data_IF_658995178065
#
_entry.id   IF_658995178065
#
_cell.length_a   1.000
_cell.length_b   1.000
_cell.length_c   1.000
_cell.angle_alpha   90.00
_cell.angle_beta   90.00
_cell.angle_gamma   90.00
#
_symmetry.space_group_name_H-M   'P 1'
#
loop_
_entity.id
_entity.type
_entity.pdbx_description
1 polymer ?
#
# COMPACT_ATOMS: atom_id res chain seq x y z
N UNK A 1 -8.58 54.15 -53.16
CA UNK A 1 -9.69 53.09 -52.50
C UNK A 1 -10.09 51.70 -52.95
N UNK A 2 -9.41 50.71 -52.74
CA UNK A 2 -10.14 49.47 -53.02
C UNK A 2 -9.04 48.45 -53.32
N UNK A 3 -8.58 47.81 -51.78
CA UNK A 3 -7.95 46.56 -51.49
C UNK A 3 -8.93 45.29 -51.62
N UNK A 4 -8.67 44.51 -52.89
CA UNK A 4 -9.07 43.36 -52.60
C UNK A 4 -7.47 42.30 -52.71
N UNK A 5 -7.59 41.09 -52.00
CA UNK A 5 -8.48 40.01 -51.47
C UNK A 5 -8.95 38.74 -51.92
N UNK A 6 -7.88 38.10 -51.92
CA UNK A 6 -7.55 36.95 -52.19
C UNK A 6 -5.89 36.07 -51.59
N UNK A 7 -6.00 35.35 -50.15
CA UNK A 7 -4.70 34.82 -49.54
C UNK A 7 -5.38 34.26 -48.12
N UNK A 8 -6.55 33.47 -48.08
CA UNK A 8 -7.31 32.75 -47.20
C UNK A 8 -7.02 31.52 -47.37
N UNK A 9 -7.25 31.18 -48.98
CA UNK A 9 -7.65 29.63 -48.84
C UNK A 9 -6.53 28.66 -49.26
N UNK A 10 -5.30 29.21 -50.12
CA UNK A 10 -4.29 28.32 -49.59
C UNK A 10 -3.38 27.63 -49.01
N UNK A 11 -3.49 28.70 -48.10
CA UNK A 11 -2.75 28.15 -46.53
C UNK A 11 -3.17 27.14 -45.70
N UNK A 12 -5.33 27.74 -46.04
CA UNK A 12 -5.79 26.42 -45.22
C UNK A 12 -5.50 25.12 -45.84
N UNK A 13 -5.48 25.01 -47.33
CA UNK A 13 -5.27 23.30 -47.65
C UNK A 13 -3.83 22.79 -47.16
N UNK A 14 -2.88 23.30 -47.18
CA UNK A 14 -1.76 23.03 -47.07
C UNK A 14 -1.59 22.85 -45.38
N UNK A 15 -2.21 23.32 -44.40
CA UNK A 15 -2.22 23.46 -43.38
C UNK A 15 -3.75 21.76 -43.38
N UNK A 16 -4.25 21.44 -43.91
CA UNK A 16 -5.59 20.55 -43.62
C UNK A 16 -4.24 19.34 -44.57
N UNK A 17 -3.70 19.42 -45.80
CA UNK A 17 -2.37 18.53 -46.18
C UNK A 17 -1.27 18.04 -45.62
N UNK A 18 -0.97 18.67 -44.39
CA UNK A 18 -0.31 18.48 -42.99
C UNK A 18 -1.02 17.84 -41.90
N UNK A 19 -2.16 18.45 -41.77
CA UNK A 19 -3.05 17.43 -40.61
C UNK A 19 -2.89 16.52 -41.36
N UNK A 20 -3.38 15.67 -42.09
CA UNK A 20 -3.71 14.36 -42.67
C UNK A 20 -2.27 13.95 -42.98
N UNK A 21 -1.63 14.25 -43.61
CA UNK A 21 -0.08 13.54 -43.32
C UNK A 21 0.24 13.24 -41.99
N UNK A 22 0.12 14.22 -40.76
CA UNK A 22 0.43 13.91 -39.33
C UNK A 22 -0.54 12.65 -39.32
N UNK A 23 -2.07 12.55 -39.67
CA UNK A 23 -2.79 11.84 -39.17
C UNK A 23 -2.47 10.09 -39.40
N UNK A 24 -1.80 10.21 -40.70
CA UNK A 24 -1.67 9.39 -41.39
C UNK A 24 0.10 8.29 -41.40
N UNK A 25 1.17 9.73 -40.62
CA UNK A 25 2.07 9.26 -40.37
C UNK A 25 2.01 8.59 -38.94
N UNK A 26 1.73 9.10 -38.26
CA UNK A 26 0.79 8.20 -36.86
C UNK A 26 0.67 6.81 -36.63
N UNK A 27 -0.38 6.47 -38.09
CA UNK A 27 -1.09 5.18 -38.57
C UNK A 27 0.02 3.82 -38.80
N UNK A 28 1.25 4.22 -39.31
CA UNK A 28 2.21 3.05 -39.95
C UNK A 28 3.05 2.43 -38.98
N UNK A 29 3.66 3.07 -37.63
CA UNK A 29 4.68 2.33 -37.22
C UNK A 29 4.81 3.09 -35.63
N UNK A 30 3.73 2.68 -35.04
CA UNK A 30 4.27 2.98 -33.18
C UNK A 30 3.66 1.45 -32.08
N UNK A 31 3.86 0.91 -31.72
CA UNK A 31 3.34 0.40 -30.50
C UNK A 31 2.14 1.91 -29.96
N UNK A 32 0.78 1.58 -30.03
CA UNK A 32 -0.24 2.43 -29.76
C UNK A 32 -0.17 2.83 -28.19
N UNK A 33 0.80 3.40 -28.08
CA UNK A 33 0.61 3.82 -25.84
C UNK A 33 -0.79 4.62 -25.69
N UNK A 34 -1.12 4.88 -26.53
CA UNK A 34 -2.92 5.72 -26.42
C UNK A 34 -4.31 5.41 -25.73
N UNK A 35 -4.04 3.83 -25.66
CA UNK A 35 -4.76 3.12 -24.98
C UNK A 35 -5.75 3.36 -24.04
N UNK A 36 -6.36 3.93 -24.02
CA UNK A 36 -7.09 4.44 -22.63
C UNK A 36 -7.84 2.93 -22.06
N UNK A 37 -7.34 2.23 -20.82
CA UNK A 37 -8.28 1.38 -19.76
C UNK A 37 -9.05 1.85 -19.01
N UNK A 38 -10.32 1.25 -19.54
CA UNK A 38 -11.67 1.28 -18.93
C UNK A 38 -11.41 0.30 -18.11
N UNK A 39 -11.88 0.58 -16.58
CA UNK A 39 -12.09 -0.59 -15.41
C UNK A 39 -13.93 -0.36 -15.80
N UNK A 40 -14.19 -1.87 -16.44
CA UNK A 40 -14.86 -2.34 -16.49
C UNK A 40 -15.78 -1.99 -14.47
N UNK A 41 -17.22 -0.91 -14.24
CA UNK A 41 -17.77 -1.59 -13.43
C UNK A 41 -18.21 -3.10 -12.75
N UNK A 42 -18.02 -3.98 -12.14
CA UNK A 42 -18.66 -5.07 -11.93
C UNK A 42 -19.82 -5.36 -11.22
N UNK A 43 -19.99 -3.89 -10.26
CA UNK A 43 -20.92 -4.07 -9.88
C UNK A 43 -21.94 -2.85 -9.43
N UNK A 44 -23.14 -3.08 -10.19
CA UNK A 44 -23.83 -1.90 -9.90
C UNK A 44 -24.29 -1.24 -9.00
N UNK A 45 -24.27 0.40 -8.55
CA UNK A 45 -24.54 0.84 -7.50
C UNK A 45 -26.47 1.26 -7.50
N UNK A 46 -27.09 0.89 -8.34
CA UNK A 46 -28.89 1.03 -8.18
C UNK A 46 -28.98 2.37 -9.01
N UNK A 47 -30.31 2.86 -9.01
CA UNK A 47 -30.73 3.71 -9.81
C UNK A 47 -30.41 5.17 -8.89
N UNK A 48 -30.04 6.34 -9.68
CA UNK A 48 -30.07 7.39 -8.77
C UNK A 48 -31.56 7.51 -8.13
N UNK A 49 -31.09 7.63 -6.56
CA UNK A 49 -32.36 8.45 -5.67
C UNK A 49 -32.25 9.78 -4.94
N UNK A 50 -32.88 10.53 -4.84
CA UNK A 50 -32.46 11.74 -4.26
C UNK A 50 -32.29 10.90 -2.76
N UNK A 51 -31.34 12.22 -2.29
CA UNK A 51 -30.43 12.03 -0.62
C UNK A 51 -32.02 12.30 0.15
N UNK A 52 -32.48 11.70 0.13
CA UNK A 52 -33.42 11.12 1.32
C UNK A 52 -33.22 9.93 2.51
N UNK A 53 -31.76 10.63 3.09
CA UNK A 53 -31.20 9.99 4.50
C UNK A 53 -30.19 9.07 4.07
N UNK A 54 -29.79 8.73 5.34
CA UNK A 54 -28.21 7.44 5.47
C UNK A 54 -29.21 6.21 5.15
N UNK A 55 -28.78 5.60 4.36
CA UNK A 55 -29.26 4.28 4.00
C UNK A 55 -27.64 3.01 4.21
N UNK A 56 -28.18 2.25 4.83
CA UNK A 56 -27.28 0.97 5.23
C UNK A 56 -27.02 -0.01 4.50
N UNK A 57 -28.31 -0.24 3.39
CA UNK A 57 -28.60 -1.39 2.09
C UNK A 57 -27.61 -0.67 1.09
N UNK A 58 -27.54 0.70 0.83
CA UNK A 58 -26.96 1.53 -0.22
C UNK A 58 -25.60 1.46 0.42
N UNK A 59 -24.93 1.52 1.72
CA UNK A 59 -23.83 1.40 1.96
C UNK A 59 -23.27 0.15 1.50
N UNK A 60 -23.95 -1.07 1.95
CA UNK A 60 -23.45 -2.28 1.54
C UNK A 60 -23.08 -2.35 0.18
N UNK A 61 -23.86 -1.84 -1.37
CA UNK A 61 -23.67 -1.61 -1.93
C UNK A 61 -22.50 -1.39 -2.60
N UNK A 62 -22.05 0.20 -2.01
CA UNK A 62 -20.84 0.64 -2.22
C UNK A 62 -19.71 0.26 -1.40
N UNK A 63 -20.38 -0.71 -0.32
CA UNK A 63 -18.62 -1.35 0.31
C UNK A 63 -18.17 -2.33 -0.12
N UNK A 64 -16.72 -2.37 -0.02
CA UNK A 64 -15.60 -3.57 -0.86
C UNK A 64 -13.97 -2.54 -1.07
N UNK A 65 -14.44 -1.65 -2.23
CA UNK A 65 -13.25 -0.51 -1.87
C UNK A 65 -12.19 -0.64 -0.76
N UNK A 66 -13.25 -0.01 0.17
CA UNK A 66 -12.51 0.95 1.47
C UNK A 66 -11.57 -0.36 2.04
N UNK A 67 -12.26 -1.70 1.99
CA UNK A 67 -11.68 -2.63 3.00
C UNK A 67 -10.58 -3.17 1.93
N UNK A 68 -10.81 -3.51 0.89
CA UNK A 68 -9.29 -3.63 -0.18
C UNK A 68 -8.18 -3.05 0.43
N UNK A 69 -8.87 -1.58 0.12
CA UNK A 69 -8.05 -0.41 0.37
C UNK A 69 -7.25 -0.30 2.10
N UNK A 70 -8.29 -1.08 2.69
CA UNK A 70 -7.54 -0.95 4.73
C UNK A 70 -6.59 -2.42 4.61
N UNK A 71 -6.66 -3.22 4.47
CA UNK A 71 -5.81 -4.25 4.22
C UNK A 71 -4.42 -4.03 3.81
N UNK A 72 -3.94 -3.19 2.91
CA UNK A 72 -2.47 -2.39 2.33
C UNK A 72 -2.29 -1.99 3.87
N UNK A 73 -2.92 -1.13 5.12
CA UNK A 73 -2.44 -0.92 6.42
C UNK A 73 -2.02 -1.87 7.16
N UNK A 74 -2.18 -3.47 6.91
CA UNK A 74 -1.86 -4.07 7.84
C UNK A 74 -1.11 -5.35 7.43
N UNK A 75 -0.38 -4.74 6.01
CA UNK A 75 1.05 -5.85 6.07
C UNK A 75 2.11 -6.24 6.96
N UNK A 76 3.02 -6.98 6.49
CA UNK A 76 4.10 -7.68 7.61
C UNK A 76 4.61 -6.07 7.78
N UNK A 77 5.03 -5.67 6.87
CA UNK A 77 5.51 -4.63 6.89
C UNK A 77 5.51 -3.19 7.66
N UNK A 78 4.09 -2.84 7.80
CA UNK A 78 3.38 -2.34 9.17
C UNK A 78 3.50 -2.74 10.17
N UNK A 79 3.30 -4.33 10.37
CA UNK A 79 3.24 -4.65 11.46
C UNK A 79 4.87 -4.73 11.90
N UNK A 80 5.41 -4.90 10.97
CA UNK A 80 6.92 -4.90 11.69
C UNK A 80 7.34 -3.24 12.39
N UNK A 81 7.01 -2.62 11.60
CA UNK A 81 7.49 -1.10 12.20
C UNK A 81 6.89 -0.55 13.14
N UNK A 82 5.30 -1.31 13.68
CA UNK A 82 4.43 -0.98 14.79
C UNK A 82 5.08 -1.25 15.49
N UNK A 83 5.54 -3.10 15.55
CA UNK A 83 6.61 -3.74 16.78
C UNK A 83 7.78 -3.09 17.09
N UNK A 84 8.11 -2.88 16.74
CA UNK A 84 9.53 -1.93 16.56
C UNK A 84 9.26 -0.31 17.15
N UNK A 85 8.18 0.21 16.50
CA UNK A 85 7.86 1.52 17.41
C UNK A 85 7.45 0.80 19.13
N UNK A 86 6.73 0.05 19.50
CA UNK A 86 6.31 -0.53 20.36
C UNK A 86 7.44 -0.91 21.39
N UNK A 87 8.18 -1.28 20.84
CA UNK A 87 9.41 -2.45 21.46
C UNK A 87 10.36 -1.03 22.18
N UNK A 88 10.51 -0.15 21.45
CA UNK A 88 11.39 1.14 21.91
C UNK A 88 11.20 2.38 22.75
N UNK A 89 9.58 2.75 22.17
CA UNK A 89 8.73 3.61 22.24
C UNK A 89 8.03 3.50 23.43
N UNK A 90 7.64 2.25 23.40
CA UNK A 90 6.29 2.17 24.22
C UNK A 90 5.18 2.93 23.57
N UNK A 91 4.50 3.34 24.99
CA UNK A 91 2.97 3.73 24.55
C UNK A 91 3.08 5.46 23.93
N UNK A 92 4.38 5.85 23.54
CA UNK A 92 4.99 7.25 23.19
C UNK A 92 4.39 7.57 22.07
N UNK A 93 4.52 6.92 21.34
CA UNK A 93 4.02 6.81 20.06
C UNK A 93 2.81 6.57 18.97
N UNK A 94 2.20 6.55 20.33
CA UNK A 94 0.53 5.65 19.82
C UNK A 94 -0.32 7.38 18.98
N UNK A 95 0.00 8.39 19.56
CA UNK A 95 -0.38 10.14 19.10
C UNK A 95 0.21 9.97 17.51
N UNK A 96 1.29 9.27 17.22
CA UNK A 96 1.86 9.66 15.87
C UNK A 96 1.28 8.13 15.21
N UNK A 97 0.98 7.07 15.61
CA UNK A 97 0.11 6.14 14.80
C UNK A 97 -1.46 6.84 14.04
N UNK A 98 -2.10 7.37 15.59
CA UNK A 98 -3.46 8.07 15.23
C UNK A 98 -3.48 9.00 14.24
N UNK A 99 -2.62 10.06 14.24
CA UNK A 99 -2.15 11.36 13.48
C UNK A 99 -1.66 10.59 11.92
N UNK A 100 -1.24 9.34 12.10
CA UNK A 100 -0.34 8.99 10.36
C UNK A 100 -2.21 8.57 10.11
N UNK A 101 -2.92 8.22 10.70
CA UNK A 101 -3.85 7.28 10.32
C UNK A 101 -5.01 8.12 9.83
N UNK A 102 -5.04 9.53 10.34
CA UNK A 102 -5.79 10.11 10.01
C UNK A 102 -5.15 10.96 8.66
N UNK A 103 -4.33 11.23 8.38
CA UNK A 103 -3.46 11.76 7.30
C UNK A 103 -3.91 10.96 6.38
N UNK A 104 -3.37 9.40 6.78
CA UNK A 104 -3.87 8.33 5.42
C UNK A 104 -5.28 8.75 4.56
N UNK A 105 -6.11 8.97 5.90
CA UNK A 105 -7.57 8.61 5.43
C UNK A 105 -7.81 10.09 4.38
N UNK A 106 -7.25 11.09 5.00
CA UNK A 106 -7.29 12.06 4.16
C UNK A 106 -6.53 11.93 2.98
N UNK A 107 -5.72 11.40 2.57
CA UNK A 107 -4.68 11.07 1.30
C UNK A 107 -5.72 10.47 0.68
N UNK A 108 -6.43 9.43 1.08
CA UNK A 108 -7.50 8.02 0.54
C UNK A 108 -8.76 8.63 -0.03
N UNK A 109 -9.32 9.45 0.53
CA UNK A 109 -10.24 10.60 0.89
C UNK A 109 -10.58 11.36 -1.06
N UNK A 110 -8.54 11.79 -0.84
CA UNK A 110 -8.70 12.70 -1.79
C UNK A 110 -8.28 11.65 -3.40
N UNK A 111 -7.58 10.66 -3.13
CA UNK A 111 -7.26 9.53 -4.44
C UNK A 111 -9.23 8.53 -4.31
N UNK A 112 -9.55 8.54 -3.37
CA UNK A 112 -11.00 8.09 -4.09
C UNK A 112 -12.23 9.51 -4.77
N UNK A 113 -11.94 10.19 -4.58
CA UNK A 113 -12.44 11.32 -5.23
C UNK A 113 -12.42 11.73 -6.54
N UNK A 114 -10.82 11.59 -6.74
CA UNK A 114 -9.83 11.57 -8.21
C UNK A 114 -10.84 10.45 -8.95
N UNK A 115 -10.66 9.33 -8.36
CA UNK A 115 -11.35 8.11 -9.18
C UNK A 115 -12.84 7.88 -9.52
N UNK A 116 -13.45 8.29 -8.65
CA UNK A 116 -14.95 8.95 -8.93
C UNK A 116 -15.41 9.97 -9.56
N UNK A 117 -14.58 11.11 -9.47
CA UNK A 117 -15.19 11.84 -10.13
C UNK A 117 -14.62 12.38 -11.68
N UNK A 118 -13.07 11.96 -12.08
CA UNK A 118 -12.26 11.52 -13.36
C UNK A 118 -13.01 10.56 -13.81
N UNK A 119 -13.52 9.36 -13.46
CA UNK A 119 -13.23 8.50 -13.75
C UNK A 119 -11.89 7.67 -14.59
N UNK A 120 -10.87 8.22 -14.07
CA UNK A 120 -9.56 7.52 -14.36
C UNK A 120 -8.74 7.91 -13.46
N UNK A 121 -7.68 6.12 -13.54
CA UNK A 121 -7.08 5.98 -12.24
C UNK A 121 -5.81 6.73 -12.11
N UNK A 122 -5.34 7.15 -10.63
CA UNK A 122 -4.20 8.18 -10.95
C UNK A 122 -3.06 8.05 -11.87
N UNK A 123 -2.36 6.84 -11.93
CA UNK A 123 -1.68 6.53 -13.42
C UNK A 123 -1.81 6.97 -13.91
N UNK A 124 -3.22 6.99 -14.75
CA UNK A 124 -3.66 7.59 -15.94
C UNK A 124 -3.72 8.85 -15.97
N UNK A 125 -4.15 9.99 -14.91
CA UNK A 125 -4.27 10.79 -14.91
C UNK A 125 -2.57 11.97 -15.16
N UNK A 126 -1.82 10.98 -13.91
CA UNK A 126 -0.31 11.22 -14.10
C UNK A 126 0.66 11.42 -15.55
N UNK A 127 0.17 10.24 -16.29
CA UNK A 127 0.69 10.04 -17.39
C UNK A 127 0.02 10.78 -18.39
N UNK A 128 -1.61 11.33 -18.56
CA UNK A 128 -1.69 12.49 -19.38
C UNK A 128 -1.39 14.05 -19.61
N UNK A 129 -0.80 14.38 -17.72
CA UNK A 129 -0.74 15.72 -17.10
C UNK A 129 0.59 15.97 -17.45
N UNK A 130 1.72 15.14 -16.89
CA UNK A 130 3.09 15.12 -17.02
C UNK A 130 4.05 14.87 -18.11
N UNK A 131 5.06 15.50 -18.08
CA UNK A 131 6.15 15.30 -19.38
C UNK A 131 6.21 13.45 -19.14
N UNK A 132 6.73 13.10 -20.79
CA UNK A 132 7.14 11.74 -20.39
C UNK A 132 8.24 11.19 -19.42
N UNK A 133 9.54 12.08 -19.57
CA UNK A 133 10.68 11.38 -18.07
C UNK A 133 10.14 11.63 -16.78
N UNK A 134 9.32 12.90 -16.37
CA UNK A 134 8.73 12.73 -15.05
C UNK A 134 7.83 11.48 -14.88
N UNK A 135 6.86 11.51 -15.98
CA UNK A 135 6.01 9.83 -15.57
C UNK A 135 6.36 8.62 -15.52
N UNK A 136 7.66 8.75 -16.52
CA UNK A 136 8.82 7.80 -16.18
C UNK A 136 9.54 7.47 -14.66
N UNK A 137 9.78 8.37 -13.82
CA UNK A 137 10.45 8.99 -13.20
C UNK A 137 9.77 8.49 -11.85
N UNK A 138 8.63 8.80 -12.08
CA UNK A 138 7.40 8.76 -10.78
C UNK A 138 6.83 6.72 -11.12
N UNK A 139 7.08 6.76 -12.26
CA UNK A 139 6.25 5.21 -12.37
C UNK A 139 7.64 4.47 -12.07
N UNK A 140 8.86 4.62 -12.15
CA UNK A 140 10.10 3.59 -11.74
C UNK A 140 9.94 3.99 -10.16
N UNK A 141 9.90 4.58 -9.59
CA UNK A 141 9.68 5.48 -8.03
C UNK A 141 8.72 4.31 -7.26
N UNK A 142 7.34 4.34 -7.88
CA UNK A 142 6.42 3.26 -7.42
C UNK A 142 6.53 1.88 -8.00
N UNK A 143 7.03 1.84 -9.31
CA UNK A 143 7.98 0.08 -8.75
C UNK A 143 8.61 -0.40 -7.99
N UNK A 144 9.28 0.63 -7.66
CA UNK A 144 10.70 0.85 -6.42
C UNK A 144 9.76 0.12 -5.25
N UNK A 145 8.92 1.13 -4.75
CA UNK A 145 7.88 0.85 -3.40
C UNK A 145 7.14 -0.23 -3.21
N UNK A 146 6.44 -0.68 -4.65
CA UNK A 146 5.61 -2.10 -4.84
C UNK A 146 6.53 -3.23 -4.46
N UNK A 147 7.64 -3.34 -5.15
CA UNK A 147 9.33 -4.67 -5.01
C UNK A 147 9.33 -4.21 -3.50
N UNK A 148 9.81 -2.96 -2.82
CA UNK A 148 9.69 -3.37 -1.42
C UNK A 148 8.41 -3.90 -0.63
N UNK A 149 7.56 -3.21 -0.66
CA UNK A 149 6.35 -4.13 -0.20
C UNK A 149 6.33 -6.01 -0.36
N UNK A 150 6.20 -5.84 -1.48
CA UNK A 150 6.29 -7.67 -1.99
C UNK A 150 7.63 -8.55 -0.73
N UNK A 151 8.89 -7.89 -1.09
CA UNK A 151 9.76 -8.29 0.09
C UNK A 151 9.34 -8.50 1.26
N UNK A 152 8.90 -7.70 1.93
CA UNK A 152 8.20 -7.85 3.56
C UNK A 152 7.14 -8.99 3.37
N UNK A 153 5.99 -8.77 2.08
CA UNK A 153 5.38 -10.09 2.53
C UNK A 153 5.87 -10.84 1.77
N UNK A 154 6.87 -11.54 1.56
CA UNK A 154 7.72 -13.13 1.30
C UNK A 154 8.28 -13.29 2.72
N UNK A 155 8.65 -12.19 3.02
CA UNK A 155 9.65 -12.67 4.41
C UNK A 155 8.10 -12.65 5.67
N UNK A 156 7.33 -12.18 5.95
CA UNK A 156 6.31 -12.26 6.59
C UNK A 156 5.74 -13.50 6.85
N UNK A 157 5.26 -13.90 5.43
CA UNK A 157 4.47 -15.45 5.08
C UNK A 157 5.22 -16.35 5.32
N UNK A 158 6.55 -16.11 4.63
CA UNK A 158 8.13 -17.43 5.23
C UNK A 158 8.10 -17.50 6.77
N UNK A 159 8.13 -16.27 7.68
CA UNK A 159 8.07 -16.53 8.82
C UNK A 159 7.09 -16.89 9.50
N UNK A 160 5.80 -16.42 9.31
CA UNK A 160 4.60 -17.45 9.16
C UNK A 160 4.62 -19.01 9.39
N UNK A 161 4.60 -19.37 8.75
CA UNK A 161 4.72 -20.92 7.93
C UNK A 161 6.10 -21.54 8.67
N UNK A 162 7.16 -20.73 8.85
CA UNK A 162 8.17 -21.06 9.98
C UNK A 162 8.00 -21.70 10.92
N UNK A 163 7.15 -20.69 11.67
CA UNK A 163 6.48 -20.73 12.93
C UNK A 163 5.27 -21.96 13.35
N UNK A 164 4.67 -22.33 12.33
CA UNK A 164 3.25 -22.74 12.12
C UNK A 164 4.05 -24.11 12.00
N UNK A 165 4.69 -24.66 10.89
CA UNK A 165 4.93 -25.96 10.30
C UNK A 165 6.19 -26.20 10.52
N UNK A 166 7.02 -25.50 11.07
CA UNK A 166 8.83 -25.34 11.48
C UNK A 166 9.94 -25.97 9.72
N UNK A 167 8.97 -25.15 9.26
CA UNK A 167 9.65 -25.52 7.68
C UNK A 167 10.82 -24.39 7.46
N UNK A 168 11.41 -24.38 6.88
CA UNK A 168 12.57 -23.67 6.39
C UNK A 168 12.43 -22.75 5.96
N UNK A 169 13.33 -21.28 5.76
CA UNK A 169 12.77 -20.21 5.11
C UNK A 169 12.58 -20.25 3.63
N UNK A 170 13.94 -20.68 3.44
CA UNK A 170 13.33 -20.75 1.61
C UNK A 170 12.11 -21.47 0.94
N UNK A 171 12.13 -22.77 2.08
CA UNK A 171 10.92 -23.69 2.03
C UNK A 171 9.23 -22.86 1.47
N UNK A 172 9.05 -21.94 2.62
CA UNK A 172 8.35 -20.92 3.14
C UNK A 172 8.62 -20.03 1.60
N UNK A 173 9.66 -19.30 1.23
CA UNK A 173 9.89 -18.29 0.01
C UNK A 173 9.32 -19.30 -1.07
N UNK A 174 9.26 -20.49 -1.40
CA UNK A 174 8.96 -21.18 -2.52
C UNK A 174 7.18 -21.57 -2.73
N UNK A 175 6.60 -21.68 -1.51
CA UNK A 175 5.52 -21.55 -1.70
C UNK A 175 4.72 -20.14 -1.67
N UNK A 176 5.49 -19.07 -1.09
CA UNK A 176 4.81 -17.90 -1.29
C UNK A 176 4.51 -17.52 -2.95
N UNK A 177 5.84 -18.30 -3.50
CA UNK A 177 6.01 -17.92 -5.38
C UNK A 177 4.38 -18.76 -5.81
N UNK A 178 4.15 -19.57 -5.13
CA UNK A 178 2.97 -20.86 -5.59
C UNK A 178 1.65 -19.81 -5.17
N UNK A 179 1.58 -19.03 -3.95
CA UNK A 179 0.31 -18.60 -3.14
C UNK A 179 -0.03 -17.43 -4.37
N UNK A 180 1.10 -16.70 -5.18
CA UNK A 180 0.47 -15.36 -6.17
C UNK A 180 0.07 -16.28 -7.56
N UNK A 181 0.24 -17.67 -7.62
CA UNK A 181 -0.42 -17.92 -9.17
C UNK A 181 -2.10 -18.69 -8.45
N UNK A 182 -1.64 -19.12 -7.23
CA UNK A 182 -3.32 -19.52 -6.98
C UNK A 182 -4.27 -18.34 -6.42
N UNK A 183 -3.93 -17.13 -6.47
CA UNK A 183 -4.91 -16.03 -6.17
C UNK A 183 -4.86 -15.68 -7.14
N UNK A 184 -4.22 -15.23 -8.35
CA UNK A 184 -4.35 -15.05 -9.95
C UNK A 184 -5.73 -16.13 -10.16
N UNK A 185 -5.46 -17.27 -9.97
CA UNK A 185 -6.83 -18.42 -10.07
C UNK A 185 -7.75 -17.90 -9.05
N UNK A 186 -7.89 -17.09 -8.31
CA UNK A 186 -9.06 -16.86 -7.29
C UNK A 186 -9.67 -15.76 -7.48
N UNK A 187 -8.79 -14.71 -8.32
CA UNK A 187 -9.77 -13.33 -9.28
C UNK A 187 -10.49 -13.34 -10.35
N UNK A 188 -10.39 -14.93 -10.79
CA UNK A 188 -11.78 -15.39 -12.27
C UNK A 188 -13.02 -16.12 -11.30
N UNK A 189 -12.77 -15.85 -9.62
CA UNK A 189 -14.61 -16.63 -9.18
C UNK A 189 -14.89 -14.68 -9.00
N UNK A 190 -14.43 -13.68 -9.32
CA UNK A 190 -15.71 -12.68 -9.29
C UNK A 190 -14.97 -11.38 -7.75
N UNK A 191 -15.53 -10.31 -8.26
CA UNK A 191 -15.42 -9.23 -7.12
C UNK A 191 -15.47 -9.78 -5.75
N UNK A 192 -16.68 -9.90 -5.64
CA UNK A 192 -17.52 -10.52 -4.65
C UNK A 192 -17.43 -10.90 -3.55
N UNK A 193 -16.53 -12.02 -4.00
CA UNK A 193 -16.01 -13.27 -3.40
C UNK A 193 -14.87 -13.06 -2.97
N UNK A 194 -14.04 -12.55 -3.93
CA UNK A 194 -12.63 -11.78 -3.17
C UNK A 194 -12.81 -10.95 -1.86
N UNK A 195 -13.73 -10.05 -2.03
CA UNK A 195 -14.38 -9.24 -0.82
C UNK A 195 -14.37 -9.85 0.61
N UNK A 196 -15.09 -10.98 0.35
CA UNK A 196 -15.65 -11.93 0.89
C UNK A 196 -14.62 -12.58 2.14
N UNK A 197 -13.74 -13.24 0.92
CA UNK A 197 -12.28 -13.72 1.59
C UNK A 197 -11.16 -12.83 2.52
N UNK A 198 -11.38 -11.69 1.68
CA UNK A 198 -10.93 -10.46 2.96
C UNK A 198 -11.03 -10.05 3.82
N UNK A 199 -12.38 -9.82 3.78
CA UNK A 199 -13.40 -9.65 5.13
C UNK A 199 -13.05 -10.63 6.68
N UNK A 200 -12.74 -12.03 5.48
CA UNK A 200 -12.59 -12.97 6.73
C UNK A 200 -11.06 -12.78 6.86
N UNK A 201 -9.92 -12.70 6.11
CA UNK A 201 -8.54 -12.45 6.63
C UNK A 201 -8.72 -11.80 7.52
N UNK A 202 -9.28 -10.29 7.65
CA UNK A 202 -9.28 -9.32 8.42
C UNK A 202 -9.83 -9.73 9.80
N UNK A 203 -10.86 -9.95 9.54
CA UNK A 203 -11.63 -11.14 11.09
C UNK A 203 -10.57 -11.72 11.30
N UNK A 204 -9.68 -12.77 10.97
CA UNK A 204 -8.36 -13.43 11.69
C UNK A 204 -7.59 -12.31 12.20
N UNK A 205 -6.76 -11.37 11.82
CA UNK A 205 -6.11 -10.25 11.92
C UNK A 205 -6.59 -9.62 13.31
N UNK A 206 -7.74 -9.30 13.15
CA UNK A 206 -8.71 -8.93 14.52
C UNK A 206 -8.55 -10.20 15.58
N UNK A 207 -9.22 -11.09 15.42
CA UNK A 207 -9.04 -12.13 15.94
C UNK A 207 -7.82 -12.24 17.06
N UNK A 208 -6.23 -12.83 16.05
CA UNK A 208 -5.20 -12.52 16.64
C UNK A 208 -4.82 -11.67 17.58
N UNK A 209 -4.63 -10.75 17.25
CA UNK A 209 -3.94 -9.59 17.86
C UNK A 209 -4.58 -8.96 18.82
N UNK A 210 -6.06 -8.73 18.95
CA UNK A 210 -6.51 -8.64 19.78
C UNK A 210 -7.00 -9.61 21.21
N UNK A 211 -6.80 -11.18 21.10
CA UNK A 211 -6.76 -11.71 21.84
C UNK A 211 -5.90 -11.78 22.74
N UNK A 212 -4.55 -11.42 22.04
CA UNK A 212 -3.18 -11.01 22.61
C UNK A 212 -2.82 -9.98 22.87
N UNK A 213 -3.64 -8.57 22.78
CA UNK A 213 -3.73 -6.95 23.12
C UNK A 213 -4.65 -7.80 24.70
N UNK A 214 -5.42 -8.15 24.45
CA UNK A 214 -6.20 -8.38 26.00
C UNK A 214 -5.45 -9.44 26.99
N UNK A 215 -4.72 -10.04 26.67
CA UNK A 215 -4.18 -11.01 27.35
C UNK A 215 -2.47 -10.35 27.81
N UNK A 216 -1.99 -9.51 27.63
CA UNK A 216 -1.44 -8.91 27.89
C UNK A 216 -1.81 -7.74 29.27
N UNK A 217 -2.69 -7.48 29.05
CA UNK A 217 -3.53 -6.84 30.45
C UNK A 217 -2.77 -5.72 30.89
N UNK A 218 -2.92 -4.55 29.37
CA UNK A 218 -2.55 -3.59 29.23
C UNK A 218 -3.38 -2.22 30.21
N UNK A 219 -2.38 -1.30 30.80
CA UNK A 219 -3.18 0.10 31.59
C UNK A 219 -3.69 0.80 30.44
N UNK A 220 -5.31 0.83 30.29
CA UNK A 220 -6.10 1.79 29.09
C UNK A 220 -5.90 3.11 29.43
N UNK A 221 -5.34 3.57 30.93
CA UNK A 221 -5.05 5.18 31.46
C UNK A 221 -3.75 5.37 30.67
N UNK A 222 -2.88 4.40 30.69
CA UNK A 222 -1.34 4.50 29.31
C UNK A 222 -1.40 4.93 28.09
N UNK A 223 -2.37 4.05 27.61
CA UNK A 223 -2.86 3.94 25.85
C UNK A 223 -3.65 5.11 25.57
N UNK A 224 -4.52 5.63 26.19
CA UNK A 224 -4.71 7.34 26.47
C UNK A 224 -3.83 8.22 26.40
N UNK A 225 -3.23 8.17 27.44
CA UNK A 225 -1.94 9.39 27.53
C UNK A 225 -1.42 9.04 26.41
N UNK A 226 -0.88 7.63 26.12
CA UNK A 226 0.22 7.45 24.43
C UNK A 226 -0.27 8.59 23.54
N UNK A 227 -1.88 8.23 23.07
CA UNK A 227 -2.47 8.68 22.02
C UNK A 227 -2.78 10.36 22.17
N UNK A 228 -3.18 11.29 23.54
CA UNK A 228 -3.18 12.15 23.66
C UNK A 228 -1.66 12.90 23.75
N UNK A 229 -0.91 12.79 24.44
CA UNK A 229 -0.22 13.38 24.77
C UNK A 229 1.43 13.39 23.44
N UNK A 230 1.70 14.18 22.96
CA UNK A 230 3.10 14.20 21.88
C UNK A 230 4.16 13.89 23.03
N UNK A 231 4.90 12.92 22.71
CA UNK A 231 6.19 12.95 22.84
C UNK A 231 7.10 11.70 22.11
N UNK A 232 8.22 11.50 21.42
CA UNK A 232 8.79 11.52 20.62
C UNK A 232 10.34 11.42 21.38
N UNK A 233 10.93 10.32 22.34
CA UNK A 233 12.07 10.06 22.42
C UNK A 233 13.40 10.24 21.94
N UNK A 234 14.50 10.35 21.73
CA UNK A 234 15.25 10.53 20.84
C UNK A 234 15.82 9.19 20.42
N UNK A 235 15.76 8.38 20.96
CA UNK A 235 16.10 6.86 20.68
C UNK A 235 15.28 6.31 19.18
N UNK A 236 13.83 7.10 19.67
CA UNK A 236 12.77 6.76 18.86
C UNK A 236 12.68 7.38 17.49
N UNK A 237 13.81 8.54 16.98
CA UNK A 237 13.23 9.56 16.27
C UNK A 237 13.38 8.20 14.64
N UNK A 238 13.62 7.67 14.14
CA UNK A 238 13.83 6.48 13.14
C UNK A 238 12.02 5.74 12.93
N UNK A 239 12.09 5.15 14.35
CA UNK A 239 10.98 4.40 14.20
C UNK A 239 9.34 5.11 13.91
N UNK A 240 9.86 6.58 14.65
CA UNK A 240 8.90 7.21 14.28
C UNK A 240 8.43 7.67 12.77
N UNK A 241 9.93 8.11 12.05
CA UNK A 241 9.75 8.07 10.54
C UNK A 241 9.09 6.97 9.68
N UNK A 242 9.68 5.55 10.11
CA UNK A 242 9.68 4.58 9.88
C UNK A 242 7.89 3.86 10.09
N UNK A 243 7.37 4.31 10.89
CA UNK A 243 5.60 4.03 11.16
C UNK A 243 4.74 5.07 10.52
N UNK A 244 5.43 6.40 10.37
CA UNK A 244 4.37 7.46 9.47
C UNK A 244 4.96 6.80 7.79
N UNK A 245 5.98 6.32 7.46
CA UNK A 245 6.36 5.90 6.20
C UNK A 245 5.60 4.44 5.84
N UNK A 246 5.59 3.56 6.67
CA UNK A 246 4.64 2.53 6.77
C UNK A 246 3.12 2.52 6.50
N UNK A 247 2.87 3.85 7.67
CA UNK A 247 1.10 4.18 7.34
C UNK A 247 0.85 4.89 6.34
N UNK A 248 1.72 5.59 5.54
CA UNK A 248 1.18 6.20 4.26
C UNK A 248 2.61 5.48 2.98
N UNK A 249 2.21 4.72 2.55
CA UNK A 249 2.13 3.75 1.03
C UNK A 249 1.71 4.65 -0.13
N UNK A 250 2.37 5.10 -0.85
CA UNK A 250 1.89 5.95 -1.86
C UNK A 250 1.43 5.13 -2.79
N UNK A 251 1.90 3.72 -3.27
CA UNK A 251 1.17 2.83 -4.02
C UNK A 251 -0.68 2.04 -4.03
N UNK A 252 -0.84 2.84 -2.31
CA UNK A 252 -2.67 2.50 -2.35
C UNK A 252 -3.10 3.57 -2.34
N UNK A 253 -2.73 4.82 -2.87
CA UNK A 253 -3.37 5.92 -3.83
C UNK A 253 -3.76 5.62 -5.08
N UNK A 254 -2.80 4.80 -5.73
CA UNK A 254 -3.31 4.38 -7.28
C UNK A 254 -3.95 3.37 -6.95
N UNK A 255 -3.86 2.61 -6.08
CA UNK A 255 -4.89 1.41 -5.74
C UNK A 255 -6.05 1.92 -5.67
N UNK A 256 -6.52 2.54 -4.69
CA UNK A 256 -7.87 3.43 -3.84
C UNK A 256 -8.57 3.93 -5.38
N UNK A 257 -7.62 4.55 -6.04
CA UNK A 257 -8.47 5.42 -7.28
C UNK A 257 -8.77 4.23 -8.18
N UNK A 258 -7.86 3.36 -8.68
CA UNK A 258 -8.80 2.49 -9.44
C UNK A 258 -10.19 1.26 -8.80
N UNK A 259 -10.19 1.29 -7.60
CA UNK A 259 -10.61 -0.01 -6.69
C UNK A 259 -12.43 0.20 -6.64
N UNK A 260 -12.19 2.33 -6.65
CA UNK A 260 -13.91 2.73 -6.12
C UNK A 260 -14.21 2.90 -8.10
N UNK A 261 -13.50 2.66 -9.13
CA UNK A 261 -14.24 2.14 -10.39
C UNK A 261 -14.44 1.04 -10.30
N UNK A 262 -14.20 0.19 -9.98
CA UNK A 262 -14.93 -1.40 -9.69
C UNK A 262 -16.65 -1.49 -9.49
N UNK A 263 -16.83 -0.24 -9.14
CA UNK A 263 -18.64 0.23 -8.56
C UNK A 263 -18.97 0.90 -10.07
N UNK A 264 -20.09 0.18 -10.88
CA UNK A 264 -20.77 1.23 -11.67
C UNK A 264 -21.38 2.19 -11.09
N UNK A 265 -20.84 3.74 -11.90
CA UNK A 265 -21.58 4.88 -11.81
C UNK A 265 -22.91 5.03 -12.48
N UNK A 266 -22.89 4.28 -14.17
CA UNK A 266 -23.72 4.93 -14.99
C UNK A 266 -22.44 5.08 -16.27
N UNK A 267 -22.86 5.13 -17.78
CA UNK A 267 -22.02 5.36 -18.79
C UNK A 267 -21.87 6.85 -18.62
N UNK A 268 -22.65 8.04 -18.12
CA UNK A 268 -22.47 9.44 -18.05
C UNK A 268 -23.50 9.78 -16.67
N UNK A 269 -22.39 9.48 -15.62
CA UNK A 269 -22.79 9.52 -14.10
C UNK A 269 -23.49 11.26 -13.51
N UNK A 270 -24.54 11.27 -13.30
CA UNK A 270 -24.99 12.68 -13.16
C UNK A 270 -23.86 13.40 -11.37
N UNK A 271 -24.31 14.54 -11.13
CA UNK A 271 -23.40 15.59 -10.23
C UNK A 271 -23.80 14.86 -8.91
N UNK A 272 -25.06 14.26 -9.10
CA UNK A 272 -25.64 14.00 -7.61
C UNK A 272 -25.14 12.81 -7.49
N UNK A 273 -24.93 11.80 -8.20
CA UNK A 273 -24.40 10.39 -8.17
C UNK A 273 -23.20 9.96 -7.51
N UNK A 274 -22.22 11.07 -8.10
CA UNK A 274 -21.04 11.39 -7.98
C UNK A 274 -21.43 12.02 -6.28
N UNK A 275 -21.80 12.67 -5.92
CA UNK A 275 -21.77 13.15 -4.43
C UNK A 275 -22.42 12.30 -4.02
N UNK A 276 -23.66 11.15 -4.25
CA UNK A 276 -23.85 9.94 -3.21
C UNK A 276 -22.55 9.00 -3.38
N UNK A 277 -21.67 8.90 -3.99
CA UNK A 277 -21.00 7.61 -4.17
C UNK A 277 -19.41 8.87 -3.00
N UNK A 278 -18.94 9.85 -3.48
CA UNK A 278 -18.18 10.44 -2.61
C UNK A 278 -18.27 10.35 -0.59
N UNK A 279 -19.80 10.80 -0.69
CA UNK A 279 -19.98 10.41 0.35
C UNK A 279 -20.14 8.88 0.89
N UNK A 280 -20.38 7.64 0.03
CA UNK A 280 -20.16 6.45 1.14
C UNK A 280 -19.33 5.93 1.10
N UNK A 281 -18.16 5.71 -0.16
CA UNK A 281 -16.87 5.68 0.11
C UNK A 281 -16.06 6.48 0.96
N UNK A 282 -16.11 7.28 1.57
CA UNK A 282 -15.30 8.12 2.57
C UNK A 282 -16.09 7.61 3.71
N UNK A 283 -17.30 7.37 4.01
CA UNK A 283 -17.73 6.45 5.23
C UNK A 283 -17.44 5.22 5.22
N UNK A 284 -16.89 4.20 3.96
CA UNK A 284 -17.03 3.11 4.22
C UNK A 284 -15.08 3.38 4.32
N UNK A 285 -14.65 3.95 3.84
CA UNK A 285 -12.99 3.97 3.71
C UNK A 285 -12.62 4.77 5.48
N UNK A 286 -13.95 5.77 5.99
CA UNK A 286 -12.96 5.78 7.17
C UNK A 286 -13.42 4.87 8.34
N UNK A 287 -14.42 3.93 8.20
CA UNK A 287 -14.70 2.81 8.99
C UNK A 287 -13.43 1.83 8.57
N UNK A 288 -13.37 1.30 7.64
CA UNK A 288 -11.69 0.16 7.14
C UNK A 288 -10.62 0.65 7.71
N UNK A 289 -10.18 2.30 7.51
CA UNK A 289 -9.45 2.29 8.18
C UNK A 289 -9.18 2.22 9.52
N UNK A 290 -10.55 2.79 10.11
CA UNK A 290 -9.94 3.13 11.57
C UNK A 290 -10.09 1.25 11.98
N UNK A 291 -10.58 0.91 11.40
CA UNK A 291 -10.52 -1.17 11.69
C UNK A 291 -8.91 -1.37 11.77
N UNK A 292 -8.18 -1.01 10.84
CA UNK A 292 -6.60 -1.18 10.66
C UNK A 292 -6.05 -0.21 11.85
N UNK A 293 -6.48 1.13 11.80
CA UNK A 293 -6.35 1.63 12.85
C UNK A 293 -6.26 0.94 14.51
N UNK A 294 -7.21 0.19 14.62
CA UNK A 294 -7.48 -0.80 15.59
C UNK A 294 -6.25 -2.00 15.72
N UNK A 295 -6.21 -2.29 14.89
CA UNK A 295 -5.20 -3.78 14.26
C UNK A 295 -3.74 -3.39 15.13
N UNK A 296 -3.19 -2.14 13.78
CA UNK A 296 -2.53 -1.42 14.57
C UNK A 296 -1.74 -0.87 16.01
N UNK A 297 -2.89 -0.76 16.33
CA UNK A 297 -2.98 -0.03 17.93
C UNK A 297 -2.56 -1.16 18.90
N UNK A 298 -3.09 -2.26 18.64
CA UNK A 298 -3.23 -3.21 19.29
C UNK A 298 -1.52 -4.14 19.22
N UNK A 299 -1.17 -4.06 17.91
CA UNK A 299 0.41 -4.75 17.74
C UNK A 299 1.15 -3.93 18.92
N UNK A 300 1.38 -2.75 18.53
CA UNK A 300 2.16 -1.31 18.93
C UNK A 300 1.63 -1.40 20.57
N UNK A 301 0.62 -2.18 21.30
CA UNK A 301 0.68 -2.16 22.89
C UNK A 301 0.86 -3.49 23.18
N UNK A 302 0.66 -4.67 22.81
CA UNK A 302 1.46 -6.03 22.91
C UNK A 302 2.83 -5.76 23.24
N UNK A 303 3.26 -5.36 21.76
CA UNK A 303 5.02 -5.27 21.91
C UNK A 303 5.43 -3.82 23.25
N UNK A 304 4.62 -2.93 23.06
CA UNK A 304 4.63 -1.90 23.94
C UNK A 304 5.05 -2.64 25.75
N UNK A 305 4.11 -3.56 25.80
CA UNK A 305 3.84 -4.51 27.01
C UNK A 305 4.94 -5.70 27.33
N UNK A 306 5.41 -5.91 25.92
CA UNK A 306 6.18 -7.25 26.08
C UNK A 306 7.30 -7.18 26.21
N UNK A 307 7.90 -6.20 24.95
CA UNK A 307 9.43 -5.64 24.95
C UNK A 307 9.75 -4.45 25.50
N UNK A 308 9.00 -3.24 26.14
CA UNK A 308 9.43 -2.40 26.51
C UNK A 308 10.01 -2.52 28.08
N UNK A 309 11.55 -2.08 28.39
CA UNK A 309 12.11 -2.09 29.57
C UNK A 309 13.00 -0.63 29.71
N UNK A 310 12.40 0.34 30.90
CA UNK A 310 12.81 2.02 30.87
C UNK A 310 14.29 1.24 31.15
N UNK A 311 15.41 1.98 30.11
CA UNK A 311 16.43 2.26 30.63
C UNK A 311 17.59 1.01 30.14
N UNK A 312 16.67 0.47 29.13
CA UNK A 312 17.70 -0.41 28.61
C UNK A 312 17.84 0.21 26.98
N UNK A 313 19.04 -0.06 26.32
CA UNK A 313 19.21 0.41 24.96
C UNK A 313 19.09 -0.74 24.13
N UNK A 314 18.18 -1.42 23.41
CA UNK A 314 18.10 -2.52 22.47
C UNK A 314 18.96 -2.46 21.41
N UNK A 315 20.09 -2.86 21.50
CA UNK A 315 21.21 -2.64 20.59
C UNK A 315 20.51 -3.62 19.14
N UNK A 316 19.25 -4.54 18.95
CA UNK A 316 18.97 -5.08 17.86
C UNK A 316 17.18 -4.84 17.90
N UNK A 317 16.92 -4.66 17.24
CA UNK A 317 15.34 -4.07 17.21
C UNK A 317 14.96 -5.86 16.65
N UNK A 318 13.71 -5.96 17.28
CA UNK A 318 12.79 -7.12 17.24
C UNK A 318 12.26 -7.16 15.57
N UNK A 319 12.54 -8.48 15.71
CA UNK A 319 12.27 -9.03 14.11
C UNK A 319 10.97 -9.42 14.02
N UNK A 320 10.04 -9.99 12.78
CA UNK A 320 8.61 -10.58 12.85
C UNK A 320 8.94 -12.04 13.63
N UNK A 321 10.24 -12.58 13.41
CA UNK A 321 10.64 -14.14 14.36
C UNK A 321 11.31 -13.84 15.61
N UNK A 322 11.61 -12.93 16.34
CA UNK A 322 11.87 -12.76 17.59
C UNK A 322 10.72 -12.08 18.38
N UNK A 323 9.71 -11.35 18.19
CA UNK A 323 8.42 -11.15 18.32
C UNK A 323 7.22 -12.47 18.69
N UNK A 324 7.85 -13.47 18.18
CA UNK A 324 6.64 -14.68 18.45
C UNK A 324 7.39 -15.46 19.65
N UNK A 325 8.74 -15.95 19.44
CA UNK A 325 9.62 -16.09 20.74
C UNK A 325 9.31 -15.64 21.85
N UNK A 326 9.39 -14.10 21.78
CA UNK A 326 8.84 -13.19 23.42
C UNK A 326 7.47 -13.20 23.73
N UNK A 327 6.63 -13.15 22.93
CA UNK A 327 5.08 -13.62 23.10
C UNK A 327 4.81 -14.89 23.60
N UNK A 328 5.91 -16.19 22.87
CA UNK A 328 5.57 -17.35 23.85
C UNK A 328 5.95 -17.59 25.40
N UNK A 329 6.76 -16.39 25.50
CA UNK A 329 7.31 -16.44 26.67
C UNK A 329 6.43 -15.72 27.47
N UNK A 330 6.00 -14.66 27.51
CA UNK A 330 5.18 -14.11 28.07
C UNK A 330 3.55 -14.38 28.19
N UNK A 331 3.33 -14.92 27.02
CA UNK A 331 1.80 -15.12 27.20
C UNK A 331 1.47 -16.53 27.03
N UNK A 332 2.48 -17.24 26.85
CA UNK A 332 2.64 -19.08 26.82
C UNK A 332 2.69 -19.61 25.07
N UNK A 333 3.08 -20.86 25.03
CA UNK A 333 3.27 -21.55 23.91
C UNK A 333 2.33 -21.50 22.80
N UNK A 334 0.95 -21.09 23.56
CA UNK A 334 -0.04 -20.80 22.29
C UNK A 334 0.05 -19.72 21.56
N UNK A 335 0.49 -18.15 22.17
CA UNK A 335 0.57 -16.67 21.82
C UNK A 335 1.78 -16.68 20.14
N UNK A 336 2.48 -17.60 19.91
CA UNK A 336 3.17 -18.00 19.05
C UNK A 336 2.56 -18.01 17.60
N UNK A 337 1.38 -18.89 18.10
CA UNK A 337 1.10 -19.73 17.15
C UNK A 337 -0.24 -18.52 16.50
N UNK A 338 -0.94 -17.69 17.35
CA UNK A 338 -1.97 -16.33 17.20
C UNK A 338 -1.32 -15.51 16.19
N UNK A 339 0.25 -15.38 16.83
CA UNK A 339 1.33 -14.37 16.32
C UNK A 339 1.19 -14.69 14.88
N UNK A 340 1.99 -15.72 14.14
CA UNK A 340 1.82 -16.26 12.90
C UNK A 340 0.84 -16.93 12.01
N UNK A 341 -0.71 -16.79 12.67
CA UNK A 341 -2.17 -17.02 11.85
C UNK A 341 -2.41 -16.02 11.73
N UNK A 342 -2.07 -14.26 12.60
CA UNK A 342 -2.12 -13.10 12.22
C UNK A 342 -1.18 -12.93 11.14
N UNK A 343 -0.08 -13.06 11.37
CA UNK A 343 0.89 -12.63 10.22
C UNK A 343 0.91 -13.36 8.73
N UNK A 344 0.26 -14.96 8.76
CA UNK A 344 0.23 -15.11 7.68
C UNK A 344 -1.02 -14.34 6.92
N UNK A 345 -1.94 -13.97 7.68
CA UNK A 345 -3.51 -13.31 6.61
C UNK A 345 -2.82 -12.37 6.22
N UNK A 346 -2.10 -11.40 7.02
CA UNK A 346 -1.58 -10.28 7.12
C UNK A 346 -1.02 -10.22 5.35
N UNK A 347 0.25 -11.53 5.45
CA UNK A 347 1.15 -11.68 4.00
C UNK A 347 0.22 -12.13 2.88
N UNK A 348 -0.97 -13.25 3.21
CA UNK A 348 -1.56 -13.01 2.29
C UNK A 348 -2.97 -12.31 1.47
N UNK A 349 -2.93 -10.85 2.78
CA UNK A 349 -3.66 -9.78 2.15
C UNK A 349 -2.51 -9.15 1.43
N UNK A 350 -1.85 -9.36 1.86
CA UNK A 350 -0.65 -8.19 0.99
C UNK A 350 -0.25 -8.51 -0.37
N UNK A 351 -0.43 -9.60 -0.57
CA UNK A 351 0.01 -10.32 -1.95
C UNK A 351 -1.17 -9.90 -3.55
N UNK A 352 -2.26 -9.63 -2.53
CA UNK A 352 -3.20 -9.74 -3.22
C UNK A 352 -3.43 -8.06 -3.43
N UNK A 353 -2.84 -7.14 -2.72
CA UNK A 353 -3.28 -5.78 -2.69
C UNK A 353 -2.41 -5.41 -3.93
N UNK A 354 -0.78 -6.03 -3.72
CA UNK A 354 0.16 -5.50 -4.39
C UNK A 354 -0.10 -5.95 -5.58
N UNK A 355 -0.58 -7.36 -6.00
CA UNK A 355 -0.90 -7.69 -7.25
C UNK A 355 -1.69 -6.55 -8.50
N UNK A 356 -2.61 -6.11 -7.78
CA UNK A 356 -4.06 -5.03 -8.04
C UNK A 356 -2.74 -3.47 -8.14
N UNK A 357 -1.97 -3.41 -7.36
CA UNK A 357 -1.68 -2.16 -7.33
C UNK A 357 -0.78 -1.83 -8.31
N UNK A 358 -0.03 -3.59 -8.35
CA UNK A 358 0.91 -3.09 -9.61
C UNK A 358 0.69 -3.57 -11.00
N UNK A 359 -0.40 -4.15 -11.08
CA UNK A 359 -1.43 -4.16 -12.21
C UNK A 359 -1.84 -2.77 -12.74
N UNK A 360 -2.25 -2.28 -12.19
CA UNK A 360 -3.13 -0.44 -11.92
C UNK A 360 -2.06 0.21 -12.48
N UNK A 361 -0.87 0.26 -11.95
CA UNK A 361 0.39 0.82 -11.70
C UNK A 361 0.86 0.58 -13.42
N UNK A 362 1.50 -0.30 -13.46
CA UNK A 362 2.00 -0.66 -15.27
C UNK A 362 0.76 -0.56 -16.09
N UNK A 363 -0.16 -1.04 -15.98
CA UNK A 363 -1.57 -0.28 -17.37
C UNK A 363 -1.49 1.08 -17.42
N UNK A 364 -1.53 1.82 -16.13
CA UNK A 364 -1.76 3.23 -16.32
C UNK A 364 -1.04 3.99 -17.13
N UNK A 365 0.56 3.72 -16.60
CA UNK A 365 1.69 4.44 -17.01
C UNK A 365 2.08 3.34 -18.44
N UNK A 366 1.91 2.68 -18.42
CA UNK A 366 2.71 1.70 -19.70
C UNK A 366 1.81 1.43 -21.06
N UNK A 367 -0.07 1.64 -20.43
CA UNK A 367 -1.49 1.45 -21.21
C UNK A 367 -1.13 0.03 -21.72
N UNK A 368 -1.92 -0.45 -22.31
CA UNK A 368 -2.19 -2.24 -22.27
C UNK A 368 -1.23 -3.04 -23.52
N UNK A 369 -0.37 -2.82 -23.04
CA UNK A 369 1.04 -3.91 -23.52
C UNK A 369 0.63 -4.79 -24.09
N UNK A 370 -0.41 -5.91 -23.55
CA UNK A 370 -0.94 -7.22 -23.34
C UNK A 370 -2.42 -7.33 -24.04
N UNK A 371 -2.72 -7.78 -25.08
CA UNK A 371 -4.37 -8.23 -25.06
C UNK A 371 -5.16 -8.92 -23.78
N UNK A 372 -4.25 -9.98 -23.15
CA UNK A 372 -4.80 -10.78 -22.11
C UNK A 372 -4.22 -10.54 -20.72
N UNK A 373 -5.81 -10.75 -19.61
CA UNK A 373 -5.53 -9.98 -18.97
C UNK A 373 -4.48 -11.19 -17.70
N UNK A 374 -4.48 -12.04 -18.03
CA UNK A 374 -3.60 -13.04 -17.25
C UNK A 374 -1.85 -13.11 -17.51
N UNK A 375 -1.39 -12.47 -18.88
CA UNK A 375 -0.03 -12.26 -19.25
C UNK A 375 0.28 -10.98 -18.41
N UNK A 376 -0.41 -10.31 -18.52
CA UNK A 376 -0.12 -8.73 -17.77
C UNK A 376 0.01 -8.85 -16.48
N UNK A 377 -1.18 -9.76 -15.05
CA UNK A 377 -0.58 -10.20 -14.06
C UNK A 377 0.74 -11.09 -13.90
N UNK A 378 0.65 -12.13 -14.52
CA UNK A 378 2.03 -12.86 -14.53
C UNK A 378 3.42 -11.91 -14.71
N UNK A 379 3.15 -10.71 -15.70
CA UNK A 379 4.20 -10.05 -16.24
C UNK A 379 4.74 -9.59 -14.76
N UNK A 380 3.80 -8.31 -14.57
CA UNK A 380 3.33 -7.50 -13.32
C UNK A 380 4.01 -8.40 -12.27
N UNK A 381 4.02 -9.33 -12.06
CA UNK A 381 4.60 -9.65 -10.83
C UNK A 381 5.48 -10.94 -10.93
N UNK A 382 6.24 -11.35 -11.65
CA UNK A 382 7.02 -11.94 -12.23
C UNK A 382 8.37 -11.09 -12.17
N UNK A 383 8.27 -9.58 -12.19
CA UNK A 383 8.78 -8.25 -12.13
C UNK A 383 9.44 -7.65 -11.17
N UNK A 384 8.34 -8.29 -10.06
CA UNK A 384 8.24 -7.60 -8.78
C UNK A 384 8.80 -9.23 -8.03
N UNK A 385 8.07 -10.37 -8.50
CA UNK A 385 8.45 -11.30 -7.42
C UNK A 385 9.75 -11.56 -7.62
N UNK A 386 10.66 -11.48 -8.87
CA UNK A 386 11.39 -12.65 -9.44
C UNK A 386 12.76 -11.64 -8.44
N UNK A 387 12.83 -10.28 -8.47
CA UNK A 387 13.57 -9.91 -7.30
C UNK A 387 13.47 -9.87 -6.14
N UNK A 388 12.13 -9.94 -5.42
CA UNK A 388 11.92 -9.86 -3.85
C UNK A 388 12.39 -11.41 -3.40
N UNK A 389 12.27 -12.43 -4.36
CA UNK A 389 12.73 -13.33 -4.59
C UNK A 389 14.24 -13.79 -3.94
N UNK A 390 14.33 -13.28 -4.92
CA UNK A 390 16.20 -13.29 -5.22
C UNK A 390 16.86 -12.76 -4.12
N UNK A 391 16.39 -11.41 -3.75
CA UNK A 391 16.79 -11.22 -2.29
C UNK A 391 16.75 -11.79 -1.22
N UNK A 392 15.28 -12.30 -1.18
CA UNK A 392 15.10 -13.34 -0.22
C UNK A 392 15.64 -14.39 0.04
N UNK A 393 16.10 -15.29 -0.90
CA UNK A 393 17.26 -16.26 -0.64
C UNK A 393 18.79 -15.85 -0.98
N UNK A 394 19.17 -14.58 -1.49
CA UNK A 394 20.67 -14.51 -1.23
C UNK A 394 20.80 -13.89 0.37
N UNK A 395 19.90 -13.03 0.90
CA UNK A 395 19.83 -12.57 2.13
C UNK A 395 19.49 -13.20 3.09
N UNK A 396 19.27 -14.64 3.24
CA UNK A 396 19.14 -15.51 4.14
C UNK A 396 20.07 -15.45 5.50
N UNK A 397 21.66 -15.02 5.43
CA UNK A 397 22.06 -14.74 6.29
C UNK A 397 21.85 -13.54 6.81
N UNK A 398 20.99 -12.40 6.68
CA UNK A 398 21.29 -11.15 7.23
C UNK A 398 19.55 -10.61 7.36
N UNK A 399 18.82 -11.20 7.71
CA UNK A 399 17.00 -11.54 7.25
C UNK A 399 16.74 -9.79 8.43
N UNK A 400 17.21 -9.51 9.44
CA UNK A 400 16.63 -8.77 10.24
C UNK A 400 17.01 -7.12 9.98
N UNK A 401 18.33 -7.23 9.25
CA UNK A 401 19.01 -5.54 8.61
C UNK A 401 18.06 -5.37 7.52
N UNK A 402 17.21 -6.18 6.92
CA UNK A 402 16.93 -5.72 5.60
C UNK A 402 15.67 -4.73 5.91
N UNK A 403 14.74 -5.50 6.57
CA UNK A 403 13.27 -4.80 7.13
C UNK A 403 13.98 -3.72 7.30
N UNK A 404 14.83 -2.92 8.06
CA UNK A 404 15.29 -1.92 8.97
C UNK A 404 15.84 -0.78 7.42
N UNK A 405 16.53 -1.64 6.51
CA UNK A 405 17.02 -1.22 5.51
C UNK A 405 15.86 -0.18 4.75
N UNK A 406 14.97 -1.44 4.25
CA UNK A 406 13.41 -1.28 3.56
C UNK A 406 12.59 -0.05 4.22
N UNK A 407 12.12 0.36 5.59
CA UNK A 407 11.53 1.09 6.20
C UNK A 407 12.32 2.34 6.15
N UNK A 408 13.54 2.26 6.19
CA UNK A 408 14.30 3.60 6.59
C UNK A 408 15.18 4.38 5.18
N UNK A 409 14.45 3.32 3.91
CA UNK A 409 15.33 4.14 2.68
C UNK A 409 14.74 5.87 2.70
N UNK A 410 13.56 6.32 2.89
CA UNK A 410 13.18 7.78 3.19
C UNK A 410 14.37 8.68 3.99
N UNK A 411 14.94 7.93 5.74
CA UNK A 411 15.57 8.77 6.11
C UNK A 411 16.70 8.55 6.02
N UNK A 412 17.62 8.07 5.33
CA UNK A 412 19.02 7.62 5.26
C UNK A 412 19.42 8.83 4.30
N UNK A 413 19.02 9.48 3.61
CA UNK A 413 19.28 10.65 2.67
C UNK A 413 19.72 11.90 3.59
N UNK A 414 19.32 11.78 5.12
CA UNK A 414 19.50 12.96 5.36
C UNK A 414 20.96 12.88 6.86
N UNK A 415 21.73 11.93 6.73
CA UNK A 415 22.83 11.92 7.53
C UNK A 415 24.07 11.24 7.07
N UNK A 416 23.48 11.22 5.65
CA UNK A 416 25.34 11.22 5.13
C UNK A 416 26.07 12.82 5.00
N UNK A 417 25.02 13.57 4.81
CA UNK A 417 25.78 14.60 4.56
C UNK A 417 27.00 15.58 6.28
N UNK A 418 26.62 14.33 7.15
CA UNK A 418 27.30 15.13 8.95
C UNK A 418 28.42 14.22 8.92
N UNK A 419 28.45 13.42 8.14
CA UNK A 419 30.08 11.99 8.70
C UNK A 419 30.39 12.92 7.73
N UNK A 420 30.74 13.19 6.61
CA UNK A 420 31.89 13.35 5.65
C UNK A 420 32.38 14.67 5.67
N UNK A 421 31.95 15.60 6.62
CA UNK A 421 32.61 16.76 6.85
C UNK A 421 33.74 16.03 8.39
N UNK A 422 33.55 15.44 9.12
CA UNK A 422 34.17 14.75 10.25
C UNK A 422 35.43 14.12 10.32
N UNK A 423 35.74 13.81 9.11
CA UNK A 423 36.86 13.16 8.57
C UNK A 423 37.86 14.03 7.64
N UNK A 424 37.56 15.14 7.64
CA UNK A 424 39.03 15.93 6.78
C UNK A 424 39.11 17.02 7.29
N UNK A 425 39.46 16.59 8.80
CA UNK A 425 39.72 17.53 9.82
C UNK A 425 40.52 17.32 10.76
N UNK A 426 41.16 16.00 10.69
CA UNK A 426 42.18 15.14 11.79
C UNK A 426 43.67 15.63 11.13
N UNK A 427 44.07 15.83 9.82
CA UNK A 427 45.27 15.15 9.61
C UNK A 427 46.44 16.95 9.13
N UNK A 428 46.24 17.60 9.72
CA UNK A 428 47.18 19.02 9.76
C UNK A 428 47.70 19.77 10.56
N UNK A 429 48.23 18.70 12.09
CA UNK A 429 48.43 19.45 13.24
C UNK A 429 50.12 18.39 13.15
N UNK A 430 50.65 18.16 12.21
CA UNK A 430 52.60 17.93 13.85
C UNK A 430 53.12 18.43 12.21
N UNK A 431 53.84 19.42 12.11
CA UNK A 431 55.48 20.10 12.28
C UNK A 431 55.32 21.66 12.31
#
# INVERSE_FOLDING_TARGET
MSLSGDQPIETSRLLQDRLNNYQTASANNSYDWNVEIDVKGQVNTGPEQELSGFSFRKLLQYTGPGWLMAIAYLDPGNLESDLQAGSIAGYKLLWLLFWSHVAGLAIQILSLRLGVVTQSHLAQLIRRNYNRPTSVAIWLFTQCAIIGSDIQEIIGTAIALKIIFRLQLWIGVMITATDTFLFMWLQQYGVRKVEIFFISLIGVMIGCFWLEMFATHPSVESIIRGILVPEIPAEAKVQAVGMVGAVIMPHNMFLHSALVMSRYLGTTPTENKKKEANFYFAIESAISLFVSYLINLAVVVVFAQVFYKPGQTITQLPGLYDASQVLSNTLGKSAKYFWALGLLAAGQCSTMTGTLAGQYVVEGFLGAIFKKQWHRVALTRAVALVPSMLVAVLAVDRFDTMGEFLNSVPAYSSDSHTKINGIAASNDQDI
#
